data_IF_374365437906
#
_entry.id   IF_374365437906
#
_cell.length_a   1.000
_cell.length_b   1.000
_cell.length_c   1.000
_cell.angle_alpha   90.00
_cell.angle_beta   90.00
_cell.angle_gamma   90.00
#
_symmetry.space_group_name_H-M   'P 1'
#
loop_
_entity.id
_entity.type
_entity.pdbx_description
1 polymer ?
#
# COMPACT_ATOMS: atom_id res chain seq x y z
N UNK A 1 0.81 9.92 6.28
CA UNK A 1 -0.07 8.62 5.49
C UNK A 1 0.32 7.51 6.02
N UNK A 2 -0.43 6.19 6.31
CA UNK A 2 -0.23 4.98 6.18
C UNK A 2 -0.71 3.98 5.74
N UNK A 3 -0.15 2.82 5.64
CA UNK A 3 -0.40 1.86 4.57
C UNK A 3 -1.78 0.89 5.39
N UNK A 4 -2.80 0.88 4.76
CA UNK A 4 -3.95 0.07 5.92
C UNK A 4 -3.94 -1.56 5.05
N UNK A 5 -3.88 -1.71 3.66
CA UNK A 5 -3.90 -2.77 3.18
C UNK A 5 -2.62 -3.22 2.16
N UNK A 6 -2.08 -4.04 2.74
CA UNK A 6 -1.89 -5.27 3.17
C UNK A 6 -1.98 -5.21 4.52
N UNK A 7 -3.05 -5.33 5.94
CA UNK A 7 -2.76 -5.20 6.82
C UNK A 7 -1.67 -5.78 7.74
N UNK A 8 -1.06 -4.87 8.44
CA UNK A 8 0.35 -5.75 9.08
C UNK A 8 0.45 -6.88 10.10
N UNK A 9 1.36 -8.14 9.68
CA UNK A 9 0.92 -8.87 10.51
C UNK A 9 0.12 -9.94 10.15
N UNK A 10 -0.81 -9.79 8.92
CA UNK A 10 -1.81 -10.11 8.73
C UNK A 10 -1.39 -11.67 8.01
N UNK A 11 -1.90 -12.67 7.20
CA UNK A 11 -2.41 -13.45 6.41
C UNK A 11 -3.46 -12.41 5.20
N UNK A 12 -3.15 -12.77 4.30
CA UNK A 12 -3.93 -12.05 3.21
C UNK A 12 -4.15 -13.40 2.19
N UNK A 13 -5.50 -13.51 1.77
CA UNK A 13 -5.97 -14.42 0.67
C UNK A 13 -6.71 -13.58 -0.11
N UNK A 14 -6.39 -13.23 -1.47
CA UNK A 14 -7.20 -12.74 -2.51
C UNK A 14 -7.84 -11.78 -2.11
N UNK A 15 -7.09 -10.92 -1.66
CA UNK A 15 -7.46 -9.11 -0.91
C UNK A 15 -8.44 -9.35 0.37
N UNK A 16 -8.23 -10.61 1.25
CA UNK A 16 -9.55 -10.37 2.45
C UNK A 16 -8.63 -11.14 3.50
N UNK A 17 -8.37 -10.13 4.88
CA UNK A 17 -7.49 -10.45 5.87
C UNK A 17 -8.21 -11.30 6.30
N UNK A 18 -7.30 -12.79 6.52
CA UNK A 18 -8.23 -14.04 7.28
C UNK A 18 -7.15 -14.05 8.86
N UNK A 19 -5.93 -13.77 9.10
CA UNK A 19 -5.70 -14.56 10.33
C UNK A 19 -4.08 -13.48 10.79
N UNK A 20 -4.05 -13.22 12.05
CA UNK A 20 -2.75 -12.63 12.47
C UNK A 20 -1.83 -13.39 12.39
N UNK A 21 -0.83 -13.56 11.88
CA UNK A 21 0.48 -14.28 11.78
C UNK A 21 2.02 -13.36 12.31
N UNK A 22 1.77 -12.47 12.40
CA UNK A 22 3.47 -11.82 12.94
C UNK A 22 3.85 -11.41 11.98
N UNK A 23 3.72 -12.23 10.57
CA UNK A 23 4.11 -11.35 9.41
C UNK A 23 3.34 -11.03 8.70
N UNK A 24 3.23 -9.91 7.57
CA UNK A 24 2.63 -9.71 6.46
C UNK A 24 2.59 -10.35 5.36
N UNK A 25 1.60 -11.08 5.06
CA UNK A 25 1.30 -12.44 4.15
C UNK A 25 0.29 -12.32 2.77
N UNK A 26 0.34 -12.58 1.92
CA UNK A 26 -0.34 -11.90 0.70
C UNK A 26 -0.07 -13.66 -0.27
N UNK A 27 -1.63 -13.49 -0.62
CA UNK A 27 -1.65 -14.80 -0.98
C UNK A 27 -2.67 -14.42 -2.29
N UNK A 28 -2.26 -13.82 -3.88
CA UNK A 28 -3.19 -13.87 -4.72
C UNK A 28 -3.12 -12.23 -5.22
N UNK A 29 -3.76 -11.79 -6.07
CA UNK A 29 -3.87 -10.20 -6.11
C UNK A 29 -4.36 -9.35 -4.66
N UNK A 30 -3.84 -8.27 -4.72
CA UNK A 30 -4.57 -7.11 -3.39
C UNK A 30 -4.72 -5.73 -3.95
N UNK A 31 -5.97 -5.46 -3.48
CA UNK A 31 -6.09 -4.47 -3.53
C UNK A 31 -5.34 -3.50 -2.50
N UNK A 32 -3.97 -2.94 -2.41
CA UNK A 32 -3.06 -1.61 -1.38
C UNK A 32 -4.09 -1.01 -1.41
N UNK A 33 -4.38 -0.57 0.13
CA UNK A 33 -4.81 0.84 0.23
C UNK A 33 -4.15 1.58 1.33
N UNK A 34 -4.03 2.95 0.96
CA UNK A 34 -3.45 3.79 2.25
C UNK A 34 -4.25 4.95 2.78
N UNK A 35 -4.12 5.57 3.71
CA UNK A 35 -4.69 6.30 4.20
C UNK A 35 -3.89 7.97 4.49
N UNK A 36 -4.41 8.62 3.80
CA UNK A 36 -3.80 10.25 4.44
C UNK A 36 -4.80 11.12 4.45
N UNK A 37 -4.46 12.02 5.24
CA UNK A 37 -5.46 13.47 5.95
C UNK A 37 -3.77 14.65 5.77
N UNK A 38 -4.48 15.31 5.40
CA UNK A 38 -4.03 17.06 6.03
C UNK A 38 -5.20 17.80 5.60
N UNK A 39 -5.22 18.57 7.40
CA UNK A 39 -6.32 19.11 7.33
C UNK A 39 -6.30 20.60 6.75
N UNK A 40 -5.24 21.25 6.62
CA UNK A 40 -4.62 22.14 5.96
C UNK A 40 -4.53 22.70 4.26
N UNK A 41 -4.03 21.98 3.96
CA UNK A 41 -4.01 22.05 2.36
C UNK A 41 -4.69 20.75 1.38
N UNK A 42 -4.27 19.50 2.16
CA UNK A 42 -5.27 18.28 1.55
C UNK A 42 -4.08 17.76 0.97
N UNK A 43 -4.45 16.58 0.81
CA UNK A 43 -3.69 15.71 0.20
C UNK A 43 -4.26 15.52 -1.26
N UNK A 44 -2.74 15.92 -2.38
CA UNK A 44 -2.69 16.18 -3.95
C UNK A 44 -3.33 14.88 -4.70
N UNK A 45 -2.02 13.96 -4.11
CA UNK A 45 -1.55 12.64 -4.57
C UNK A 45 -0.88 11.61 -3.56
N UNK A 46 -1.37 10.30 -3.49
CA UNK A 46 -0.48 9.31 -3.24
C UNK A 46 -0.20 8.23 -4.43
N UNK A 47 1.37 8.24 -3.88
CA UNK A 47 1.66 7.54 -4.94
C UNK A 47 2.20 5.52 -4.20
N UNK A 48 2.21 4.95 -5.28
CA UNK A 48 2.34 3.44 -4.68
C UNK A 48 4.25 2.77 -4.93
N UNK A 49 4.44 2.09 -4.23
CA UNK A 49 5.57 1.61 -4.80
C UNK A 49 6.37 0.06 -4.35
N UNK A 50 6.82 -0.44 -5.19
CA UNK A 50 6.96 -1.78 -5.11
C UNK A 50 8.80 -1.67 -4.98
N UNK A 51 9.56 -2.04 -4.02
CA UNK A 51 10.52 -2.13 -4.10
C UNK A 51 11.65 -0.95 -4.79
N UNK A 52 11.07 0.41 -4.42
CA UNK A 52 11.11 1.63 -4.89
C UNK A 52 11.03 1.80 -5.87
N UNK A 53 10.28 1.06 -6.90
CA UNK A 53 9.44 1.37 -7.84
C UNK A 53 8.28 2.12 -8.07
N UNK A 54 7.54 3.10 -8.97
CA UNK A 54 6.23 3.80 -8.68
C UNK A 54 5.55 2.59 -9.65
N UNK A 55 4.60 2.24 -9.02
CA UNK A 55 3.70 1.44 -9.70
C UNK A 55 2.38 2.24 -10.21
N UNK A 56 1.70 3.24 -8.92
CA UNK A 56 0.35 3.96 -9.11
C UNK A 56 0.30 5.34 -8.29
N UNK A 57 -0.40 6.18 -8.88
CA UNK A 57 -0.22 7.71 -8.27
C UNK A 57 -1.60 8.00 -8.47
N UNK A 58 -2.52 7.94 -6.97
CA UNK A 58 -3.59 8.25 -6.77
C UNK A 58 -4.06 9.34 -6.39
N UNK A 59 -4.84 10.36 -7.00
CA UNK A 59 -5.42 11.78 -6.26
C UNK A 59 -6.73 12.04 -5.84
N UNK A 60 -7.63 11.02 -5.77
CA UNK A 60 -8.60 11.10 -4.52
C UNK A 60 -9.14 9.45 -3.81
N UNK A 61 -9.34 9.79 -2.78
CA UNK A 61 -10.30 9.02 -1.83
C UNK A 61 -11.16 7.91 -2.36
N UNK A 62 -10.78 6.86 -2.02
CA UNK A 62 -10.08 6.06 -1.29
C UNK A 62 -8.95 5.42 -2.66
N UNK A 63 -7.43 6.02 -1.46
CA UNK A 63 -6.53 5.83 -1.94
C UNK A 63 -6.09 4.31 -2.44
N UNK A 64 -6.29 3.75 -3.50
CA UNK A 64 -6.29 2.27 -3.77
C UNK A 64 -5.80 1.98 -5.23
N UNK A 65 -4.80 0.79 -5.26
CA UNK A 65 -4.70 0.35 -6.32
C UNK A 65 -4.44 -0.98 -6.27
N UNK A 66 -4.77 -1.37 -7.14
CA UNK A 66 -4.85 -2.81 -7.28
C UNK A 66 -3.45 -3.70 -7.92
N UNK A 67 -2.90 -4.67 -6.91
CA UNK A 67 -1.59 -4.73 -6.93
C UNK A 67 -1.89 -6.48 -7.98
N UNK A 68 -2.32 -6.83 -9.20
CA UNK A 68 -2.53 -7.98 -9.47
C UNK A 68 -1.72 -8.62 -10.67
N UNK A 69 0.08 -8.30 -10.40
CA UNK A 69 0.96 -8.51 -11.30
C UNK A 69 1.85 -9.79 -10.95
N UNK A 70 2.51 -10.84 -11.54
CA UNK A 70 3.31 -11.95 -10.89
C UNK A 70 4.22 -11.47 -10.05
N UNK A 71 4.43 -11.67 -8.67
CA UNK A 71 4.86 -11.26 -7.87
C UNK A 71 5.10 -12.41 -6.28
N UNK A 72 7.03 -12.68 -6.13
CA UNK A 72 7.01 -14.02 -5.27
C UNK A 72 7.80 -13.41 -4.05
N UNK A 73 7.71 -13.92 -2.98
CA UNK A 73 9.07 -13.40 -1.41
C UNK A 73 8.61 -12.36 -0.88
N UNK A 74 9.17 -11.85 -0.79
CA UNK A 74 9.85 -10.36 -0.09
C UNK A 74 9.89 -9.42 -0.31
N UNK A 75 8.92 -8.11 -0.73
CA UNK A 75 8.81 -6.74 -1.35
C UNK A 75 8.47 -5.79 -0.11
N UNK A 76 9.30 -4.80 -1.12
CA UNK A 76 8.32 -3.64 0.47
C UNK A 76 7.16 -2.59 -0.56
N UNK A 77 6.18 -2.98 0.49
CA UNK A 77 5.06 -2.24 -0.30
C UNK A 77 5.29 -0.61 0.41
N UNK A 78 5.83 0.67 -0.51
CA UNK A 78 5.98 1.85 0.10
C UNK A 78 5.00 2.96 -0.53
N UNK A 79 4.74 3.62 0.19
CA UNK A 79 3.36 4.66 -0.02
C UNK A 79 3.92 6.32 0.13
N UNK A 80 3.80 6.78 -0.63
CA UNK A 80 3.71 8.37 -0.23
C UNK A 80 3.03 9.77 -0.25
N UNK A 81 2.28 10.28 0.36
CA UNK A 81 1.55 11.09 -0.21
C UNK A 81 2.29 12.34 -0.14
N UNK A 82 1.92 13.73 -1.14
CA UNK A 82 2.41 14.86 -1.18
C UNK A 82 0.84 15.43 -1.11
N UNK A 83 0.88 16.80 -0.20
CA UNK A 83 0.01 17.61 -0.35
C UNK A 83 0.07 18.55 -1.15
N UNK A 84 -0.95 19.39 -1.28
CA UNK A 84 -1.01 20.82 -1.78
C UNK A 84 0.19 21.68 -2.13
N UNK A 85 0.83 21.97 -0.82
CA UNK A 85 1.84 22.94 -0.59
C UNK A 85 3.20 22.40 -1.00
N UNK A 86 3.31 20.96 -1.14
CA UNK A 86 5.03 20.68 -1.56
C UNK A 86 4.89 19.99 -0.24
N UNK A 87 4.42 19.47 0.30
CA UNK A 87 4.87 18.48 1.44
C UNK A 87 4.75 17.08 1.60
N UNK A 88 5.63 16.33 1.93
CA UNK A 88 5.59 14.81 1.37
C UNK A 88 5.44 13.58 3.16
N UNK A 89 5.11 13.04 3.08
CA UNK A 89 5.31 12.12 4.32
C UNK A 89 4.86 11.01 3.81
N UNK A 90 5.82 9.62 4.41
CA UNK A 90 5.76 8.09 3.43
C UNK A 90 5.47 7.06 4.80
N UNK A 91 4.98 5.84 4.30
CA UNK A 91 4.79 4.73 5.03
C UNK A 91 5.78 3.54 4.20
N UNK A 92 6.02 2.51 4.94
CA UNK A 92 6.53 1.27 3.98
C UNK A 92 6.20 0.18 4.99
N UNK A 93 6.11 -1.56 3.90
CA UNK A 93 5.38 -2.51 4.84
C UNK A 93 5.89 -3.24 3.94
N UNK A 94 7.28 -4.28 5.05
CA UNK A 94 7.47 -5.28 3.88
C UNK A 94 6.31 -6.65 3.93
N UNK A 95 6.09 -7.24 2.75
CA UNK A 95 5.31 -7.85 2.53
C UNK A 95 5.73 -9.44 2.08
N UNK A 96 5.25 -10.70 2.66
CA UNK A 96 5.88 -11.61 1.83
C UNK A 96 4.61 -11.90 0.79
N UNK A 97 4.66 -11.86 -0.67
CA UNK A 97 3.85 -12.25 -1.61
C UNK A 97 3.77 -13.15 -2.74
N UNK A 98 2.65 -13.84 -3.11
CA UNK A 98 2.29 -15.07 -4.11
C UNK A 98 1.30 -15.07 -4.76
N UNK A 99 1.61 -13.47 -6.06
CA UNK A 99 0.72 -13.58 -6.74
C UNK A 99 1.23 -14.36 -8.16
N UNK A 100 0.39 -15.26 -8.78
CA UNK A 100 0.69 -16.08 -10.17
C UNK A 100 0.08 -15.24 -11.39
#
# INVERSE_FOLDING_TARGET
VTVEIPKEGYLCLMGKEIVPVGATVVIGAITARADANDAETGIGVVEFYVDDTLQSTVSSYPYEWLWDAPAFFKHTLKVVAKDFAGNTASDEREIWIFNI
#
